data_IF_101192198435
#
_entry.id   IF_101192198435
#
_cell.length_a   1.000
_cell.length_b   1.000
_cell.length_c   1.000
_cell.angle_alpha   90.00
_cell.angle_beta   90.00
_cell.angle_gamma   90.00
#
_symmetry.space_group_name_H-M   'P 1'
#
loop_
_entity.id
_entity.type
_entity.pdbx_description
1 polymer ?
#
# COMPACT_ATOMS: atom_id res chain seq x y z
N UNK A 1 5.70 -13.26 15.28
CA UNK A 1 4.59 -12.78 15.72
C UNK A 1 3.44 -12.25 15.10
N UNK A 2 2.49 -12.66 15.30
CA UNK A 2 1.43 -12.19 14.59
C UNK A 2 0.79 -10.88 15.03
N UNK A 3 -0.49 -10.17 14.46
CA UNK A 3 -0.75 -8.69 14.59
C UNK A 3 -2.09 -9.22 15.49
N UNK A 4 -2.57 -8.23 16.04
CA UNK A 4 -3.91 -8.78 16.62
C UNK A 4 -4.77 -7.67 16.92
N UNK A 5 -5.73 -7.69 16.39
CA UNK A 5 -7.13 -6.23 16.71
C UNK A 5 -7.25 -5.84 18.16
N UNK A 6 -6.69 -4.80 18.45
CA UNK A 6 -6.92 -3.55 19.36
C UNK A 6 -5.48 -3.96 19.82
N UNK A 7 -4.51 -4.39 19.29
CA UNK A 7 -2.98 -4.16 19.65
C UNK A 7 -2.27 -2.85 18.48
N UNK A 8 -1.57 -1.79 19.25
CA UNK A 8 -0.33 -1.58 18.53
C UNK A 8 0.63 -2.61 17.00
N UNK A 9 -0.27 -2.13 16.37
CA UNK A 9 1.10 -2.76 14.83
C UNK A 9 2.21 -2.89 14.87
N UNK A 10 3.18 -4.10 14.89
CA UNK A 10 4.43 -3.64 14.65
C UNK A 10 4.89 -2.70 13.15
N UNK A 11 5.85 -1.98 13.71
CA UNK A 11 6.42 -0.76 12.85
C UNK A 11 7.05 -2.10 11.70
N UNK A 12 7.35 -1.32 10.66
CA UNK A 12 7.89 -1.87 9.83
C UNK A 12 8.94 -0.76 8.70
N UNK A 13 9.88 -0.77 7.86
CA UNK A 13 10.14 -0.22 7.00
C UNK A 13 10.49 -0.95 5.74
N UNK A 14 9.71 -0.59 4.27
CA UNK A 14 9.34 -1.42 3.09
C UNK A 14 10.05 -0.34 2.04
N UNK A 15 10.39 -0.76 0.78
CA UNK A 15 10.91 -0.41 -0.15
C UNK A 15 9.64 0.54 -1.32
N UNK A 16 9.40 0.90 -1.78
CA UNK A 16 8.29 1.71 -2.29
C UNK A 16 8.85 1.55 -4.12
N UNK A 17 8.75 2.89 -4.55
CA UNK A 17 9.28 3.07 -5.74
C UNK A 17 10.81 2.45 -6.76
N UNK A 18 11.81 2.38 -5.40
CA UNK A 18 13.09 2.08 -5.68
C UNK A 18 13.51 1.28 -4.63
N UNK A 19 14.58 0.46 -4.67
CA UNK A 19 15.06 -0.32 -3.74
C UNK A 19 15.35 0.82 -1.95
N UNK A 20 15.74 2.17 -3.06
CA UNK A 20 16.37 2.97 -1.81
C UNK A 20 15.37 4.17 -1.51
N UNK A 21 13.62 3.91 -1.61
CA UNK A 21 13.02 4.95 -1.53
C UNK A 21 11.63 3.96 -0.69
N UNK A 22 12.14 4.11 0.73
CA UNK A 22 11.42 3.50 1.81
C UNK A 22 10.43 4.17 2.29
N UNK A 23 9.16 3.30 2.70
CA UNK A 23 8.17 3.85 3.44
C UNK A 23 7.73 2.96 5.15
N UNK A 24 8.67 4.25 5.99
CA UNK A 24 8.10 3.63 7.52
C UNK A 24 6.40 3.86 7.93
N UNK A 25 6.18 2.37 8.18
CA UNK A 25 4.51 2.53 9.10
C UNK A 25 4.32 4.01 10.29
N UNK A 26 5.56 4.06 10.92
CA UNK A 26 5.45 5.15 11.98
C UNK A 26 5.27 6.59 11.00
N UNK A 27 6.50 6.74 10.57
CA UNK A 27 5.90 7.99 9.70
C UNK A 27 4.93 8.16 9.31
N UNK A 28 3.85 7.05 8.45
CA UNK A 28 2.59 7.58 7.83
C UNK A 28 1.52 7.63 8.98
N UNK A 29 1.87 6.65 10.27
CA UNK A 29 0.52 6.83 11.08
C UNK A 29 0.68 7.96 11.43
N UNK A 30 1.46 8.65 11.77
CA UNK A 30 1.48 10.11 12.48
C UNK A 30 1.18 11.29 11.80
N UNK A 31 0.42 10.95 10.47
CA UNK A 31 -0.49 11.83 9.33
C UNK A 31 -1.43 11.55 9.61
N UNK A 32 -2.12 10.18 10.40
CA UNK A 32 -3.44 9.79 10.40
C UNK A 32 -3.78 8.08 10.58
N UNK A 33 -4.70 7.75 10.16
CA UNK A 33 -5.23 6.46 10.35
C UNK A 33 -4.43 6.06 8.95
N UNK A 34 -4.14 4.95 8.96
CA UNK A 34 -3.64 3.99 7.61
C UNK A 34 -4.14 2.86 7.66
N UNK A 35 -4.58 2.45 6.13
CA UNK A 35 -5.52 1.57 5.61
C UNK A 35 -3.94 0.26 4.56
N UNK A 36 -3.88 -0.78 5.28
CA UNK A 36 -2.98 -1.26 4.80
C UNK A 36 -3.45 -2.42 3.93
N UNK A 37 -3.27 -3.05 2.63
CA UNK A 37 -4.01 -3.55 2.01
C UNK A 37 -2.89 -4.73 1.42
N UNK A 38 -3.16 -6.14 1.81
CA UNK A 38 -1.69 -7.01 1.34
C UNK A 38 -2.85 -7.96 0.02
N UNK A 39 -1.99 -7.90 -1.05
CA UNK A 39 -2.65 -8.56 -1.77
C UNK A 39 -1.29 -9.58 -2.50
N UNK A 40 -1.74 -10.84 -3.11
CA UNK A 40 -0.78 -11.92 -3.62
C UNK A 40 0.53 -11.40 -4.44
N UNK A 41 -0.08 -10.05 -5.44
CA UNK A 41 0.92 -10.06 -6.63
C UNK A 41 0.34 -9.03 -7.33
N UNK A 42 1.52 -8.00 -8.23
CA UNK A 42 1.59 -7.20 -9.37
C UNK A 42 0.83 -8.14 -10.37
N UNK A 43 -0.18 -7.58 -11.19
CA UNK A 43 -0.24 -8.07 -12.67
C UNK A 43 -1.35 -9.32 -12.39
N UNK A 44 -1.26 -9.88 -11.43
CA UNK A 44 -3.11 -10.68 -10.57
C UNK A 44 -4.13 -10.15 -11.55
N UNK A 45 -5.29 -10.83 -12.21
CA UNK A 45 -6.30 -10.61 -12.72
C UNK A 45 -7.25 -9.87 -12.00
N UNK A 46 -7.24 -10.84 -10.55
CA UNK A 46 -8.37 -10.02 -8.91
C UNK A 46 -7.48 -9.17 -8.40
N UNK A 47 -6.32 -9.19 -8.42
CA UNK A 47 -5.41 -7.85 -7.32
C UNK A 47 -5.38 -6.68 -8.74
N UNK A 48 -5.55 -6.76 -9.40
CA UNK A 48 -5.93 -5.66 -10.41
C UNK A 48 -6.85 -5.30 -10.61
N UNK A 49 -8.34 -5.94 -10.29
CA UNK A 49 -9.46 -5.43 -10.36
C UNK A 49 -10.13 -4.83 -8.65
N UNK A 50 -9.25 -5.40 -7.04
CA UNK A 50 -9.41 -4.88 -6.66
C UNK A 50 -8.66 -3.75 -6.28
N UNK A 51 -7.73 -3.24 -6.73
CA UNK A 51 -6.69 -2.50 -6.70
C UNK A 51 -7.47 -0.98 -7.68
N UNK A 52 -8.02 -1.49 -8.61
CA UNK A 52 -8.72 -0.53 -9.42
C UNK A 52 -9.85 -0.15 -8.68
N UNK A 53 -10.81 -0.80 -8.34
CA UNK A 53 -11.44 -0.30 -7.60
C UNK A 53 -11.24 0.56 -6.44
N UNK A 54 -10.03 0.36 -5.49
CA UNK A 54 -9.82 0.90 -3.95
C UNK A 54 -8.86 2.60 -4.77
N UNK A 55 -8.44 2.19 -6.21
CA UNK A 55 -7.83 3.76 -6.83
C UNK A 55 -9.46 4.47 -6.73
N UNK A 56 -10.71 4.24 -7.20
CA UNK A 56 -11.69 4.80 -7.25
C UNK A 56 -12.56 5.61 -6.04
N UNK A 57 -11.96 4.25 -4.83
CA UNK A 57 -12.37 4.95 -4.17
C UNK A 57 -11.37 5.86 -3.15
N UNK A 58 -10.21 6.20 -3.43
CA UNK A 58 -9.33 6.85 -2.77
C UNK A 58 -9.23 7.83 -2.21
N UNK A 59 -9.91 8.76 -3.03
CA UNK A 59 -10.66 9.59 -2.21
C UNK A 59 -11.50 9.92 -0.91
N UNK A 60 -12.02 9.07 -0.95
CA UNK A 60 -12.97 9.08 0.28
C UNK A 60 -12.19 8.88 1.60
N UNK A 61 -10.58 8.27 1.55
CA UNK A 61 -9.75 7.77 2.35
C UNK A 61 -9.22 8.55 2.74
N UNK A 62 -8.51 9.41 1.57
CA UNK A 62 -8.09 10.99 2.13
C UNK A 62 -8.70 12.10 2.42
N UNK A 63 -10.15 12.29 2.38
CA UNK A 63 -11.27 12.95 2.89
C UNK A 63 -11.19 13.00 4.11
N UNK A 64 -11.32 11.81 4.83
CA UNK A 64 -10.98 11.29 6.35
C UNK A 64 -9.88 11.31 6.79
N UNK A 65 -8.77 11.60 6.03
CA UNK A 65 -7.67 11.61 6.77
C UNK A 65 -6.72 11.02 6.85
N UNK A 66 -7.28 9.36 5.86
CA UNK A 66 -6.49 8.39 6.09
C UNK A 66 -5.40 7.99 4.85
N UNK A 67 -4.22 7.27 4.88
CA UNK A 67 -3.36 6.79 3.81
C UNK A 67 -3.47 5.30 3.63
N UNK A 68 -3.54 4.90 2.49
CA UNK A 68 -3.54 3.47 2.08
C UNK A 68 -2.14 3.39 1.50
N UNK A 69 -2.17 2.10 1.86
CA UNK A 69 -0.55 1.33 1.40
C UNK A 69 -1.13 -0.24 0.82
N UNK A 70 -0.87 -0.03 -0.38
CA UNK A 70 -1.02 -1.46 -0.84
C UNK A 70 1.00 -2.02 -0.46
N UNK A 71 0.77 -3.84 -0.24
CA UNK A 71 1.85 -4.57 0.42
C UNK A 71 1.57 -6.34 -0.71
N UNK A 72 2.81 -6.37 -1.12
CA UNK A 72 3.19 -7.24 -1.43
C UNK A 72 4.38 -8.06 -1.80
N UNK A 73 4.89 -9.32 -2.13
CA UNK A 73 5.77 -9.61 -2.06
C UNK A 73 6.77 -9.32 -3.09
N UNK A 74 6.16 -8.24 -4.43
CA UNK A 74 6.57 -8.22 -5.54
C UNK A 74 7.90 -7.15 -5.50
N UNK A 75 8.77 -6.83 -6.52
CA UNK A 75 9.68 -5.69 -6.21
C UNK A 75 9.46 -4.48 -6.64
N UNK A 76 10.20 -3.60 -6.02
CA UNK A 76 9.63 -2.22 -6.37
C UNK A 76 9.58 -2.03 -7.82
N UNK A 77 10.38 -2.51 -8.50
CA UNK A 77 10.02 -2.22 -10.02
C UNK A 77 9.07 -2.38 -10.60
N UNK A 78 8.58 -4.39 -10.14
CA UNK A 78 6.75 -4.48 -10.76
C UNK A 78 6.34 -3.44 -10.27
N UNK A 79 5.87 -2.78 -9.15
CA UNK A 79 5.01 -2.03 -8.41
C UNK A 79 5.23 -0.77 -9.19
N UNK A 80 6.77 -0.32 -9.46
CA UNK A 80 5.96 1.06 -10.11
C UNK A 80 5.54 0.96 -11.55
N UNK A 81 6.46 -0.36 -12.41
CA UNK A 81 5.49 -0.35 -13.75
C UNK A 81 3.83 -0.80 -13.44
N UNK A 82 3.60 -1.63 -12.73
CA UNK A 82 2.15 -1.92 -12.56
C UNK A 82 1.19 -0.48 -12.32
N UNK A 83 1.55 0.08 -11.18
CA UNK A 83 1.33 1.67 -10.85
C UNK A 83 0.74 2.32 -12.21
N UNK A 84 1.99 2.80 -12.98
CA UNK A 84 2.06 3.37 -13.97
C UNK A 84 1.04 2.89 -14.76
N UNK A 85 1.09 1.76 -15.17
CA UNK A 85 -0.34 1.20 -16.05
C UNK A 85 -1.44 0.90 -15.69
N UNK A 86 -2.08 0.94 -14.61
CA UNK A 86 -3.16 0.87 -14.00
C UNK A 86 -3.24 2.41 -12.94
N UNK A 87 -2.78 3.03 -13.47
CA UNK A 87 -2.86 4.46 -12.41
C UNK A 87 -3.00 4.57 -10.99
N UNK A 88 -2.99 3.42 -10.29
CA UNK A 88 -2.62 3.58 -8.96
C UNK A 88 -1.79 4.79 -8.11
N UNK A 89 -2.43 5.46 -7.40
CA UNK A 89 -1.97 6.25 -7.02
C UNK A 89 -1.27 6.47 -5.68
N UNK A 90 -1.84 5.62 -4.92
CA UNK A 90 -1.43 5.36 -3.61
C UNK A 90 0.00 4.33 -3.27
N UNK A 91 0.64 4.29 -2.34
CA UNK A 91 1.98 3.93 -2.74
C UNK A 91 1.63 2.22 -2.81
N UNK A 92 2.28 1.17 -3.23
CA UNK A 92 2.65 -0.17 -3.55
C UNK A 92 4.45 -0.58 -2.62
N UNK A 93 4.70 -0.86 -1.55
CA UNK A 93 5.54 -1.50 -0.67
C UNK A 93 5.52 -2.86 -1.05
N UNK A 94 6.81 -3.73 -1.12
CA UNK A 94 7.25 -4.68 -1.09
C UNK A 94 7.63 -5.61 0.18
#
# INVERSE_FOLDING_TARGET
MAAEVGQKAPDFTLPSDSWDDKVSLESVRREGPVVLFFYPGDWSSVCTDQMGQLQEEIGRFEEKGATVLGISVDSPWSHKAWAEEREIRFPLLS
#
